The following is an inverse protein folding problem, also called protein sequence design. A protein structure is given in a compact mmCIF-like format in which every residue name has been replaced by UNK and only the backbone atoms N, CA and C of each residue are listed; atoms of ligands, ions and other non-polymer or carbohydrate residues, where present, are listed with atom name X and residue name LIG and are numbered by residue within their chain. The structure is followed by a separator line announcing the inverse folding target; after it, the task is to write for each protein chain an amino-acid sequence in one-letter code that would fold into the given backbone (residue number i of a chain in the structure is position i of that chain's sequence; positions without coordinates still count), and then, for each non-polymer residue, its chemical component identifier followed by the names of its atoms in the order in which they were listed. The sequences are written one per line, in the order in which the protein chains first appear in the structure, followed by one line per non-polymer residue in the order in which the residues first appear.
data_IF_243596969835
#
_entry.id   IF_243596969835
#
_cell.length_a   1.000
_cell.length_b   1.000
_cell.length_c   1.000
_cell.angle_alpha   90.00
_cell.angle_beta   90.00
_cell.angle_gamma   90.00
#
_symmetry.space_group_name_H-M   'P 1'
#
loop_
_entity.id
_entity.type
_entity.pdbx_description
1 polymer ?
#
# COMPACT_ATOMS: atom_id res chain seq x y z
N UNK A 1 27.98 16.35 -4.61
CA UNK A 1 28.05 14.85 -5.70
C UNK A 1 29.25 15.84 -6.52
N UNK A 2 30.11 15.04 -7.21
CA UNK A 2 31.01 15.88 -8.44
C UNK A 2 30.07 15.91 -9.60
N UNK A 3 30.24 16.85 -10.48
CA UNK A 3 29.11 17.10 -11.46
C UNK A 3 30.37 17.61 -12.25
N UNK A 4 30.23 18.05 -13.70
CA UNK A 4 31.29 18.32 -14.68
C UNK A 4 31.33 19.68 -14.32
N UNK A 5 30.55 20.27 -13.64
CA UNK A 5 31.06 22.15 -13.45
C UNK A 5 31.32 22.54 -12.10
N UNK A 6 31.00 21.61 -11.18
CA UNK A 6 31.74 21.87 -9.34
C UNK A 6 31.06 21.06 -8.69
N UNK A 7 31.03 20.50 -7.66
CA UNK A 7 30.83 20.09 -6.84
C UNK A 7 29.40 20.85 -6.12
N UNK A 8 28.18 20.15 -6.67
CA UNK A 8 27.17 19.96 -5.98
C UNK A 8 25.87 19.28 -5.23
N UNK A 9 25.56 20.17 -3.73
CA UNK A 9 24.61 19.94 -3.06
C UNK A 9 23.55 19.87 -3.30
N UNK A 10 23.15 18.25 -3.63
CA UNK A 10 21.71 17.99 -3.75
C UNK A 10 20.29 17.98 -2.65
N UNK A 11 19.63 19.08 -2.83
CA UNK A 11 18.49 19.05 -1.93
C UNK A 11 17.43 18.73 -2.68
N UNK A 12 16.43 17.93 -1.51
CA UNK A 12 15.15 17.90 -1.94
C UNK A 12 14.53 18.05 -0.60
N UNK A 13 12.89 18.07 -1.02
CA UNK A 13 11.74 18.24 -0.11
C UNK A 13 11.47 16.71 0.59
N UNK A 14 11.09 16.28 1.50
CA UNK A 14 10.54 14.96 1.50
C UNK A 14 9.44 15.02 2.71
N UNK A 15 8.80 14.20 2.88
CA UNK A 15 7.75 13.43 4.34
C UNK A 15 7.71 12.15 4.56
N UNK A 16 7.66 11.80 5.37
CA UNK A 16 7.37 10.52 5.98
C UNK A 16 6.84 10.42 7.05
N UNK A 17 6.02 9.41 7.35
CA UNK A 17 5.27 9.47 9.12
C UNK A 17 6.05 8.85 9.78
N UNK A 18 4.91 9.35 11.02
CA UNK A 18 6.08 9.12 12.83
C UNK A 18 4.77 9.14 13.71
N UNK A 19 5.31 8.40 14.50
CA UNK A 19 3.99 8.12 15.69
C UNK A 19 4.12 9.41 16.52
N UNK A 20 3.11 9.59 16.41
CA UNK A 20 2.77 11.33 17.18
C UNK A 20 3.09 10.55 18.63
N UNK A 21 3.58 11.65 19.47
CA UNK A 21 4.05 11.70 20.86
C UNK A 21 2.64 12.01 21.48
N UNK A 22 2.67 10.84 22.30
CA UNK A 22 0.90 10.95 23.14
C UNK A 22 1.13 9.94 24.00
N UNK A 23 -0.13 10.02 24.73
CA UNK A 23 -0.13 8.96 26.12
C UNK A 23 -0.49 7.88 24.90
N UNK A 24 -0.28 6.63 25.70
CA UNK A 24 -0.78 4.99 25.17
C UNK A 24 -2.19 4.78 25.20
N UNK A 25 -3.31 5.42 26.19
CA UNK A 25 -4.74 5.47 26.34
C UNK A 25 -5.05 5.66 24.84
N UNK A 26 -4.64 7.10 24.63
CA UNK A 26 -5.08 8.09 23.27
C UNK A 26 -4.29 7.02 22.29
N UNK A 27 -3.02 6.38 22.04
CA UNK A 27 -3.13 5.71 20.93
C UNK A 27 -3.67 4.29 20.34
N UNK A 28 -4.40 3.70 21.83
CA UNK A 28 -4.59 2.16 21.75
C UNK A 28 -6.33 2.90 20.80
N UNK A 29 -6.92 3.74 21.59
CA UNK A 29 -8.33 4.75 21.14
C UNK A 29 -8.53 4.54 19.90
N UNK A 30 -7.03 5.55 19.27
CA UNK A 30 -6.42 5.43 17.89
C UNK A 30 -7.08 4.52 16.95
N UNK A 31 -6.21 3.42 17.62
CA UNK A 31 -5.95 2.30 16.85
C UNK A 31 -7.19 0.62 17.23
N UNK A 32 -8.09 0.92 18.02
CA UNK A 32 -9.17 0.28 18.07
C UNK A 32 -10.71 0.94 17.92
N UNK A 33 -9.95 2.28 17.42
CA UNK A 33 -11.33 3.28 16.68
C UNK A 33 -12.44 3.33 17.74
N UNK A 34 -12.08 3.50 19.09
CA UNK A 34 -12.63 3.90 20.62
C UNK A 34 -12.76 5.53 20.48
N UNK A 35 -14.10 6.58 20.08
CA UNK A 35 -14.21 7.84 20.50
C UNK A 35 -14.25 7.87 21.86
N UNK A 36 -14.74 7.29 22.46
CA UNK A 36 -14.23 7.29 24.29
C UNK A 36 -13.98 6.38 25.29
N UNK A 37 -13.01 6.93 25.88
CA UNK A 37 -12.49 5.28 26.71
C UNK A 37 -13.16 5.53 27.74
N UNK A 38 -14.02 6.05 28.43
CA UNK A 38 -15.24 5.66 29.25
C UNK A 38 -16.10 4.87 29.30
N UNK A 39 -16.24 4.54 28.11
CA UNK A 39 -17.32 3.67 27.17
C UNK A 39 -16.47 2.40 27.30
N UNK A 40 -15.61 2.13 27.24
CA UNK A 40 -14.58 0.80 27.64
C UNK A 40 -14.66 0.84 29.09
N UNK A 41 -15.32 0.33 29.79
CA UNK A 41 -15.56 -0.44 31.28
C UNK A 41 -15.03 -1.79 31.16
N UNK A 42 -14.95 -2.71 30.08
CA UNK A 42 -14.59 -3.94 29.87
C UNK A 42 -13.59 -4.49 29.74
N UNK A 43 -12.81 -5.22 30.31
CA UNK A 43 -11.18 -5.50 29.10
C UNK A 43 -11.44 -5.71 27.71
N UNK A 44 -10.67 -5.44 26.74
CA UNK A 44 -10.31 -5.56 25.43
C UNK A 44 -10.32 -7.21 25.34
N UNK A 45 -11.22 -6.94 24.09
CA UNK A 45 -11.38 -8.27 23.44
C UNK A 45 -10.37 -9.06 23.04
N UNK A 46 -9.99 -9.99 22.68
CA UNK A 46 -8.67 -10.77 22.11
C UNK A 46 -8.47 -10.30 20.88
N UNK A 47 -9.34 -9.99 20.13
CA UNK A 47 -9.63 -9.52 18.19
C UNK A 47 -8.88 -7.99 19.11
N UNK A 48 -9.22 -7.58 19.54
CA UNK A 48 -8.68 -5.98 19.95
C UNK A 48 -7.58 -6.06 20.59
N UNK A 49 -7.23 -6.95 21.79
CA UNK A 49 -5.78 -6.73 22.06
C UNK A 49 -4.87 -7.22 21.05
N UNK A 50 -4.58 -8.32 20.37
CA UNK A 50 -4.35 -8.40 19.09
C UNK A 50 -3.86 -7.40 18.48
N UNK A 51 -4.93 -6.99 17.97
CA UNK A 51 -4.49 -5.79 16.78
C UNK A 51 -3.90 -4.56 17.90
N UNK A 52 -4.23 -4.66 18.88
CA UNK A 52 -3.34 -2.98 19.45
C UNK A 52 -2.17 -3.69 19.30
N UNK A 53 -1.71 -4.94 20.57
CA UNK A 53 0.01 -5.38 20.26
C UNK A 53 0.52 -5.74 18.86
N UNK A 54 -0.35 -5.76 17.91
CA UNK A 54 0.32 -5.73 16.12
C UNK A 54 0.78 -4.57 16.13
N UNK A 55 0.24 -3.28 16.32
CA UNK A 55 0.44 -1.60 16.50
C UNK A 55 1.64 -1.70 17.73
N UNK A 56 1.48 -1.61 18.87
CA UNK A 56 2.12 -1.09 19.73
C UNK A 56 3.73 -1.84 19.88
N UNK A 57 3.52 -2.91 19.50
CA UNK A 57 5.31 -3.65 19.63
C UNK A 57 6.15 -3.22 18.57
N UNK A 58 7.24 -3.32 19.43
CA UNK A 58 8.73 -2.07 18.82
C UNK A 58 8.65 -0.62 19.50
N UNK A 59 7.91 -0.27 19.62
CA UNK A 59 7.50 1.30 19.70
C UNK A 59 8.41 1.14 21.25
N UNK A 60 9.36 2.61 20.78
CA UNK A 60 9.88 3.10 22.37
C UNK A 60 8.56 3.84 23.23
N UNK A 61 8.19 4.08 24.84
CA UNK A 61 7.63 4.75 25.62
C UNK A 61 8.16 5.12 26.65
N UNK A 62 7.65 5.95 27.26
CA UNK A 62 8.59 6.76 27.98
C UNK A 62 7.26 6.73 29.39
N UNK A 63 7.61 6.73 30.58
CA UNK A 63 7.32 6.38 32.19
C UNK A 63 6.61 8.26 32.49
N UNK A 64 5.89 8.34 32.86
CA UNK A 64 5.08 9.57 33.36
C UNK A 64 5.24 9.66 34.78
N UNK A 65 5.10 8.19 35.64
CA UNK A 65 5.14 7.78 36.72
C UNK A 65 6.51 8.48 38.02
N UNK A 66 7.60 8.37 36.86
CA UNK A 66 8.48 8.62 38.08
C UNK A 66 9.29 10.06 38.20
N UNK A 67 8.46 11.06 38.08
CA UNK A 67 8.61 12.25 38.49
C UNK A 67 9.62 12.88 37.54
N UNK A 68 10.41 13.35 37.44
CA UNK A 68 11.94 14.08 36.99
C UNK A 68 11.99 12.92 35.59
N UNK A 69 12.33 12.03 36.54
CA UNK A 69 12.99 10.57 35.33
C UNK A 69 12.26 10.01 34.30
N UNK A 70 12.29 10.92 33.33
CA UNK A 70 11.73 9.76 31.95
C UNK A 70 12.33 9.19 31.43
N UNK A 71 12.33 7.63 31.99
CA UNK A 71 12.86 6.54 31.70
C UNK A 71 12.23 5.94 30.24
N UNK A 72 12.89 5.50 29.29
CA UNK A 72 12.63 5.05 27.88
C UNK A 72 12.55 3.43 27.94
N UNK A 73 11.46 2.87 27.24
CA UNK A 73 11.76 1.47 27.52
C UNK A 73 11.18 1.20 26.07
N UNK A 74 11.66 0.15 24.92
CA UNK A 74 11.04 -0.54 24.17
C UNK A 74 10.11 -1.54 24.65
N UNK A 75 8.65 -1.59 23.89
CA UNK A 75 7.50 -2.14 24.09
C UNK A 75 8.24 -3.56 23.31
N UNK A 76 7.91 -4.50 23.98
CA UNK A 76 7.96 -6.14 23.71
C UNK A 76 6.61 -7.15 23.42
N UNK A 77 5.99 -6.72 24.38
CA UNK A 77 4.45 -7.16 24.36
C UNK A 77 2.92 -6.71 25.04
N UNK A 78 2.26 -7.16 24.75
CA UNK A 78 0.80 -6.92 25.45
C UNK A 78 0.30 -7.75 26.55
N UNK A 79 0.17 -7.54 27.63
CA UNK A 79 0.02 -8.36 28.86
C UNK A 79 -1.63 -9.35 27.86
N UNK A 80 -2.04 -10.66 27.98
CA UNK A 80 -3.73 -11.19 28.30
C UNK A 80 -4.30 -10.48 29.46
N UNK A 81 -3.75 -10.80 30.75
CA UNK A 81 -4.69 -10.45 32.19
C UNK A 81 -4.31 -8.40 32.05
N UNK A 82 -5.38 -8.03 32.39
CA UNK A 82 -5.53 -6.84 32.77
C UNK A 82 -4.72 -6.45 34.25
N UNK A 83 -4.31 -5.29 33.77
CA UNK A 83 -3.40 -4.44 35.24
C UNK A 83 -3.81 -5.06 37.01
N UNK A 84 -5.38 -5.05 36.99
CA UNK A 84 -5.54 -5.47 38.20
C UNK A 84 -5.40 -6.90 38.65
N UNK A 85 -5.42 -8.16 37.57
CA UNK A 85 -4.82 -9.10 37.48
C UNK A 85 -3.50 -9.89 37.01
N UNK A 86 -3.12 -8.83 36.36
CA UNK A 86 -1.52 -9.52 36.05
C UNK A 86 -0.45 -8.88 37.31
N UNK A 87 -0.17 -10.52 37.65
CA UNK A 87 1.14 -10.67 38.57
C UNK A 87 2.25 -10.40 38.10
N UNK A 88 2.92 -9.98 38.92
CA UNK A 88 5.16 -10.24 38.82
C UNK A 88 5.43 -11.24 40.02
N UNK A 89 6.60 -11.49 40.40
CA UNK A 89 7.44 -11.64 41.23
C UNK A 89 8.16 -10.51 41.94
N UNK A 90 7.75 -9.99 42.69
CA UNK A 90 8.23 -9.13 43.16
C UNK A 90 9.05 -9.35 44.40
N UNK A 91 10.56 -9.44 44.32
CA UNK A 91 11.38 -9.43 45.27
C UNK A 91 11.58 -8.51 46.28
N UNK A 92 11.35 -8.77 47.37
CA UNK A 92 11.05 -8.05 48.82
C UNK A 92 12.23 -7.22 49.25
N UNK A 93 12.81 -6.95 50.71
CA UNK A 93 14.06 -6.51 51.17
C UNK A 93 14.57 -7.58 51.65
N UNK A 94 13.92 -8.78 52.30
CA UNK A 94 14.25 -10.07 52.83
C UNK A 94 14.78 -11.41 52.00
N UNK A 95 14.59 -10.55 50.41
CA UNK A 95 15.21 -11.60 49.92
C UNK A 95 14.08 -12.77 49.21
N UNK A 96 12.93 -12.91 49.44
CA UNK A 96 11.46 -13.52 49.04
C UNK A 96 10.60 -12.97 48.00
N UNK A 97 10.74 -13.80 47.03
CA UNK A 97 9.71 -13.06 46.30
C UNK A 97 7.96 -13.68 46.17
N UNK A 98 7.64 -12.59 46.80
CA UNK A 98 5.98 -12.12 46.79
C UNK A 98 5.11 -11.99 45.32
N UNK A 99 4.12 -12.65 45.18
CA UNK A 99 3.61 -12.18 43.80
C UNK A 99 2.40 -11.19 44.49
N UNK A 100 2.63 -9.74 43.22
CA UNK A 100 1.93 -8.70 43.66
C UNK A 100 1.17 -8.13 42.31
N UNK A 101 0.37 -8.12 42.24
CA UNK A 101 -0.40 -7.60 40.74
C UNK A 101 0.19 -6.32 40.27
N UNK A 102 -0.05 -5.92 39.01
CA UNK A 102 0.65 -4.35 38.57
C UNK A 102 -0.67 -3.10 39.33
N UNK A 103 -1.15 -3.02 39.52
CA UNK A 103 -2.15 -2.28 40.23
C UNK A 103 -2.14 -2.33 41.54
N UNK A 104 -1.95 -3.41 42.32
CA UNK A 104 -1.49 -3.12 43.55
C UNK A 104 -0.07 -2.52 43.99
N UNK A 105 1.00 -2.70 43.49
CA UNK A 105 2.41 -2.05 42.92
C UNK A 105 2.06 -0.61 43.01
N UNK A 106 1.32 -0.63 42.24
CA UNK A 106 1.35 0.89 41.57
C UNK A 106 0.71 1.98 42.71
N UNK A 107 -0.45 1.30 43.21
CA UNK A 107 -0.76 2.20 44.55
C UNK A 107 0.24 2.05 45.60
N UNK A 108 0.79 1.18 45.95
CA UNK A 108 1.46 0.94 47.48
C UNK A 108 2.92 1.94 47.04
N UNK A 109 3.86 2.02 46.10
CA UNK A 109 4.65 2.26 45.56
C UNK A 109 4.92 3.55 45.22
N UNK A 110 3.84 4.01 44.15
CA UNK A 110 3.87 5.12 43.71
C UNK A 110 2.45 5.93 44.28
N UNK A 111 1.57 5.84 45.23
CA UNK A 111 0.50 6.55 45.53
C UNK A 111 -0.79 6.32 44.41
N UNK A 112 -0.48 5.94 43.33
CA UNK A 112 -1.22 5.75 42.16
C UNK A 112 -2.00 5.15 41.85
N UNK A 113 -3.36 5.38 42.14
CA UNK A 113 -4.71 4.42 41.73
C UNK A 113 -5.17 4.53 40.09
N UNK A 114 -4.86 3.70 39.70
CA UNK A 114 -4.98 3.77 37.70
C UNK A 114 -6.26 3.43 38.08
N UNK A 115 -6.70 4.62 36.76
CA UNK A 115 -8.29 4.65 36.86
C UNK A 115 -8.96 3.62 35.34
N UNK A 116 -7.82 2.76 34.63
CA UNK A 116 -8.02 1.92 34.31
C UNK A 116 -7.92 0.67 34.36
N UNK A 117 -8.09 -0.36 35.38
CA UNK A 117 -7.33 -1.51 35.73
C UNK A 117 -7.84 -2.39 35.01
N UNK A 118 -8.83 -2.36 34.28
CA UNK A 118 -9.33 -3.44 33.40
C UNK A 118 -8.57 -3.63 32.59
N UNK A 119 -7.74 -2.57 32.20
CA UNK A 119 -6.78 -2.76 30.70
C UNK A 119 -5.60 -3.56 30.82
N UNK A 120 -4.94 -3.92 29.99
CA UNK A 120 -4.05 -4.46 29.84
C UNK A 120 -2.35 -3.98 30.21
N UNK A 121 -1.36 -4.44 30.42
CA UNK A 121 -0.36 -3.47 30.71
C UNK A 121 0.74 -3.96 29.27
N UNK A 122 1.43 -3.20 29.28
CA UNK A 122 3.17 -3.21 28.23
C UNK A 122 3.67 -4.20 29.02
N UNK A 123 4.42 -5.14 28.46
CA UNK A 123 5.44 -5.49 28.64
C UNK A 123 6.94 -5.11 27.96
N UNK A 124 7.32 -4.44 29.01
CA UNK A 124 8.69 -3.90 28.04
C UNK A 124 10.22 -4.40 28.52
N UNK A 125 11.00 -3.87 27.67
CA UNK A 125 12.49 -4.73 28.11
C UNK A 125 12.44 -5.55 27.24
N UNK A 126 13.28 -6.89 28.39
CA UNK A 126 13.99 -8.20 27.64
C UNK A 126 12.67 -8.55 27.95
N UNK A 127 11.75 -9.91 27.33
CA UNK A 127 10.65 -10.35 26.74
C UNK A 127 10.69 -11.21 27.72
N UNK A 128 11.94 -12.07 28.67
CA UNK A 128 12.23 -13.00 29.32
C UNK A 128 12.00 -12.26 30.57
N UNK A 129 11.99 -11.02 30.64
CA UNK A 129 11.65 -10.39 32.17
C UNK A 129 10.28 -9.97 32.42
N UNK A 130 9.95 -9.86 33.81
CA UNK A 130 8.51 -9.45 33.98
C UNK A 130 8.31 -7.87 34.42
N UNK A 131 8.64 -7.04 33.40
CA UNK A 131 8.53 -5.49 33.65
C UNK A 131 7.38 -5.05 32.76
N UNK A 132 6.26 -4.75 33.52
CA UNK A 132 4.94 -4.27 33.22
C UNK A 132 4.68 -2.78 33.73
N UNK A 133 4.29 -2.46 32.47
CA UNK A 133 3.74 -0.85 32.88
C UNK A 133 2.37 -0.58 32.48
N UNK A 134 1.62 0.01 33.31
CA UNK A 134 0.27 0.29 32.91
C UNK A 134 0.07 1.23 32.07
N UNK A 135 -0.96 1.53 30.65
CA UNK A 135 -1.10 1.84 30.09
C UNK A 135 -1.07 3.57 30.07
N UNK A 136 -1.76 3.93 31.48
CA UNK A 136 -1.80 4.96 31.98
C UNK A 136 -0.61 5.99 32.13
N UNK A 137 0.96 5.21 32.50
CA UNK A 137 1.68 5.78 33.35
C UNK A 137 2.47 5.94 31.99
N UNK A 138 2.17 5.54 30.50
CA UNK A 138 3.24 5.59 29.25
C UNK A 138 2.75 6.63 28.72
N UNK A 139 3.70 7.56 27.74
CA UNK A 139 3.39 7.87 26.45
C UNK A 139 4.57 7.55 25.69
N UNK A 140 4.37 7.66 24.15
CA UNK A 140 4.72 7.47 23.12
C UNK A 140 6.10 8.61 22.77
N UNK A 141 7.13 8.08 22.54
CA UNK A 141 8.60 8.76 22.71
C UNK A 141 8.25 9.40 21.09
N UNK A 142 8.72 10.85 21.09
CA UNK A 142 8.65 11.67 19.56
C UNK A 142 9.89 11.35 19.12
N UNK A 143 9.55 11.76 17.49
CA UNK A 143 10.82 11.56 16.59
C UNK A 143 10.33 9.74 16.13
N UNK A 144 9.52 9.00 16.35
CA UNK A 144 9.84 7.46 16.05
C UNK A 144 8.86 7.59 14.67
N UNK A 145 10.41 7.20 13.49
CA UNK A 145 9.27 7.00 12.11
C UNK A 145 8.69 5.44 12.03
N UNK A 146 7.78 5.91 11.28
CA UNK A 146 6.57 4.05 11.18
C UNK A 146 7.58 4.00 10.06
N UNK A 147 7.59 2.44 10.20
CA UNK A 147 8.40 1.55 9.48
C UNK A 147 7.14 0.86 8.87
N UNK A 148 6.20 0.61 9.60
CA UNK A 148 4.92 -0.25 9.29
C UNK A 148 4.04 0.56 7.55
N UNK A 149 3.59 -0.81 7.05
CA UNK A 149 2.84 -0.01 5.91
C UNK A 149 1.73 0.66 6.37
N UNK A 150 2.09 2.11 5.98
CA UNK A 150 0.50 2.79 5.98
C UNK A 150 -0.54 1.91 4.91
N UNK A 151 -2.02 1.90 6.04
CA UNK A 151 -3.51 1.64 5.64
C UNK A 151 -3.34 2.11 3.86
N UNK A 152 -4.56 1.49 2.95
CA UNK A 152 -5.21 2.32 1.60
C UNK A 152 -5.05 4.05 2.08
N UNK A 153 -6.26 3.66 3.44
CA UNK A 153 -6.53 5.35 3.28
C UNK A 153 -5.62 6.25 3.88
N UNK A 154 -4.79 5.71 4.80
CA UNK A 154 -3.25 6.60 5.44
C UNK A 154 -2.56 6.83 4.66
N UNK A 155 -2.39 5.74 3.13
CA UNK A 155 -1.61 6.75 2.15
C UNK A 155 -1.52 7.16 1.16
N UNK A 156 -3.79 7.46 0.95
CA UNK A 156 -4.31 8.85 0.73
C UNK A 156 -4.17 10.01 1.13
N UNK A 157 -4.21 9.91 2.05
CA UNK A 157 -3.87 11.53 3.09
C UNK A 157 -2.72 11.69 3.08
N UNK A 158 -1.53 10.82 2.74
CA UNK A 158 -0.12 11.35 2.97
C UNK A 158 -0.11 11.55 1.37
N UNK A 159 -0.67 11.17 0.24
CA UNK A 159 -0.38 11.88 -0.84
C UNK A 159 -0.83 12.88 -1.11
N UNK A 160 -1.96 13.27 -0.47
CA UNK A 160 -2.83 14.66 -0.58
C UNK A 160 -2.18 15.61 0.47
N UNK A 161 -1.75 15.43 1.45
CA UNK A 161 -1.00 16.09 2.20
C UNK A 161 0.49 16.73 1.57
N UNK A 162 1.05 15.73 1.05
CA UNK A 162 2.17 15.57 0.28
C UNK A 162 2.41 16.00 -1.37
N UNK A 163 1.63 16.18 -1.91
CA UNK A 163 1.78 16.36 -3.31
C UNK A 163 1.51 17.80 -3.62
N UNK A 164 2.62 17.88 -4.68
CA UNK A 164 2.87 19.87 -4.94
C UNK A 164 2.86 19.68 -6.36
N UNK A 165 2.64 20.96 -6.74
CA UNK A 165 3.28 20.99 -8.58
C UNK A 165 4.54 21.44 -8.26
N UNK A 166 4.88 21.53 -9.88
CA UNK A 166 6.17 21.51 -9.85
C UNK A 166 6.83 22.96 -9.33
N UNK A 167 5.91 24.11 -9.52
CA UNK A 167 6.79 25.19 -9.23
C UNK A 167 6.83 25.41 -7.76
N UNK A 168 5.17 24.53 -7.05
CA UNK A 168 5.20 24.77 -5.18
C UNK A 168 6.06 23.75 -5.00
N UNK A 169 6.60 22.90 -5.54
CA UNK A 169 7.97 22.09 -5.05
C UNK A 169 9.35 22.67 -5.04
N UNK A 170 9.40 23.47 -6.33
CA UNK A 170 10.82 24.14 -6.41
C UNK A 170 10.51 25.38 -5.79
N UNK A 171 9.26 25.73 -5.07
CA UNK A 171 9.47 27.01 -4.35
C UNK A 171 9.87 26.81 -3.03
N UNK A 172 9.33 25.24 -2.29
CA UNK A 172 9.39 24.96 -0.95
C UNK A 172 10.79 24.49 -0.92
N UNK A 173 11.43 24.03 -1.92
CA UNK A 173 13.16 23.95 -1.66
C UNK A 173 13.51 24.54 -1.74
N UNK A 174 13.45 26.21 -2.22
CA UNK A 174 14.14 27.51 -2.43
C UNK A 174 14.30 28.21 -1.31
N UNK A 175 12.69 27.80 -0.65
CA UNK A 175 12.00 28.28 0.58
C UNK A 175 13.44 27.55 1.72
N UNK A 176 13.61 26.30 1.72
CA UNK A 176 13.88 25.61 2.57
C UNK A 176 15.91 26.04 2.49
N UNK A 177 16.35 26.22 1.53
CA UNK A 177 17.63 26.65 1.32
C UNK A 177 17.70 28.12 2.06
N UNK A 178 17.05 28.83 1.46
CA UNK A 178 17.19 29.98 2.16
C UNK A 178 16.87 30.50 3.64
N UNK A 179 16.01 29.91 4.29
CA UNK A 179 15.70 29.72 5.70
C UNK A 179 16.77 28.86 6.10
N UNK A 180 17.42 28.14 5.78
CA UNK A 180 18.38 26.91 6.87
C UNK A 180 19.45 27.16 6.92
N UNK A 181 19.76 28.15 8.26
CA UNK A 181 21.55 28.30 8.75
C UNK A 181 22.34 27.30 8.31
N UNK A 182 22.26 26.34 7.46
CA UNK A 182 23.13 25.22 8.01
C UNK A 182 23.59 25.27 6.28
N UNK A 183 22.46 25.90 5.29
CA UNK A 183 22.56 25.81 3.40
C UNK A 183 22.73 27.01 3.69
N UNK A 184 21.99 28.27 3.67
CA UNK A 184 22.31 29.11 3.25
C UNK A 184 22.70 30.59 4.48
N UNK A 185 23.05 29.98 5.36
CA UNK A 185 22.97 30.85 6.93
C UNK A 185 24.79 30.62 7.02
N UNK A 186 25.40 31.64 8.37
CA UNK A 186 26.88 30.81 8.46
C UNK A 186 26.90 29.81 9.21
N UNK A 187 26.88 28.44 8.62
CA UNK A 187 27.39 27.62 9.75
C UNK A 187 28.95 27.19 9.99
N UNK A 188 28.87 27.42 11.29
CA UNK A 188 30.44 27.62 12.22
C UNK A 188 31.25 26.39 11.57
N UNK A 189 30.88 24.81 11.22
CA UNK A 189 31.51 24.04 10.14
C UNK A 189 31.62 24.17 8.88
N UNK A 190 30.61 24.92 8.27
CA UNK A 190 31.09 24.88 6.78
C UNK A 190 32.37 26.15 6.70
N UNK A 191 31.97 27.16 7.45
CA UNK A 191 32.96 28.04 7.47
C UNK A 191 35.02 27.56 7.98
N UNK A 192 34.97 27.00 9.28
CA UNK A 192 35.75 26.03 9.33
C UNK A 192 36.49 25.64 7.91
N UNK A 193 35.84 24.84 7.19
CA UNK A 193 36.57 24.06 6.26
C UNK A 193 36.66 25.12 4.75
N UNK A 194 36.20 26.50 5.06
CA UNK A 194 36.10 27.05 3.82
C UNK A 194 35.27 26.90 2.56
N UNK A 195 34.35 26.22 3.30
CA UNK A 195 32.80 25.66 2.30
C UNK A 195 31.40 26.89 1.72
N UNK A 196 31.61 27.01 0.79
CA UNK A 196 30.59 28.02 0.15
C UNK A 196 29.27 27.40 -0.49
N UNK A 197 28.61 27.55 -0.08
CA UNK A 197 26.68 27.17 -1.07
C UNK A 197 26.40 28.29 -1.04
N UNK A 198 25.96 28.05 -2.45
CA UNK A 198 25.30 29.34 -3.04
C UNK A 198 23.70 28.71 -3.08
N UNK A 199 22.73 29.70 -2.69
CA UNK A 199 21.39 29.61 -2.55
C UNK A 199 20.63 29.57 -3.58
N UNK A 200 20.86 29.62 -4.94
CA UNK A 200 20.09 29.20 -5.89
C UNK A 200 20.48 28.31 -6.41
N UNK A 201 19.23 27.50 -7.38
CA UNK A 201 19.11 26.40 -7.83
C UNK A 201 20.29 26.80 -9.47
N UNK A 202 20.84 25.87 -9.64
CA UNK A 202 22.15 25.88 -10.76
C UNK A 202 21.43 25.84 -12.23
N UNK A 203 21.29 26.85 -12.92
CA UNK A 203 20.74 26.69 -14.08
C UNK A 203 21.34 25.55 -15.11
N UNK A 204 20.65 25.01 -15.90
CA UNK A 204 20.64 24.08 -16.62
C UNK A 204 19.97 23.77 -18.20
N UNK A 205 20.49 24.06 -19.50
CA UNK A 205 19.84 23.87 -20.88
C UNK A 205 19.88 22.70 -21.04
N UNK A 206 18.08 22.60 -21.01
CA UNK A 206 18.00 21.01 -21.39
C UNK A 206 17.39 20.95 -22.91
N UNK A 207 17.79 19.52 -23.44
CA UNK A 207 16.81 20.01 -24.44
C UNK A 207 15.85 18.95 -24.53
N UNK A 208 14.55 19.60 -25.27
CA UNK A 208 13.32 18.43 -25.45
C UNK A 208 13.92 17.58 -27.32
N UNK A 209 13.72 16.28 -26.86
CA UNK A 209 13.58 15.56 -27.83
C UNK A 209 12.13 15.15 -28.71
N UNK A 210 11.99 15.13 -30.01
CA UNK A 210 10.86 14.90 -30.96
C UNK A 210 10.39 13.61 -30.40
N UNK A 211 9.37 13.41 -30.60
CA UNK A 211 8.45 12.77 -29.73
C UNK A 211 8.44 10.97 -31.32
N UNK A 212 9.15 10.03 -30.95
CA UNK A 212 9.15 9.00 -32.44
C UNK A 212 7.24 8.78 -32.57
N UNK A 213 7.02 8.54 -33.80
CA UNK A 213 5.86 8.38 -34.44
C UNK A 213 5.80 6.89 -33.89
N UNK A 214 4.20 6.52 -33.48
CA UNK A 214 3.87 5.20 -33.37
C UNK A 214 2.91 4.45 -34.81
N UNK A 215 3.30 3.72 -35.38
CA UNK A 215 2.63 2.91 -36.02
C UNK A 215 1.41 2.03 -35.81
N UNK A 216 0.27 2.53 -36.08
CA UNK A 216 -0.52 0.88 -36.19
C UNK A 216 -0.94 -0.20 -37.13
N UNK A 217 -2.11 -0.55 -37.00
CA UNK A 217 -2.35 -1.85 -38.10
C UNK A 217 -3.54 -1.33 -38.73
N UNK A 218 -4.18 -2.56 -38.79
CA UNK A 218 -5.65 -2.36 -39.68
C UNK A 218 -5.31 -2.00 -41.32
N UNK A 219 -6.54 -1.60 -42.55
CA UNK A 219 -5.99 -1.27 -43.51
C UNK A 219 -5.49 0.05 -43.85
N UNK A 220 -5.53 0.91 -42.74
CA UNK A 220 -5.70 2.38 -42.68
C UNK A 220 -3.90 2.54 -42.54
N UNK A 221 -3.17 1.80 -41.59
CA UNK A 221 -1.73 1.61 -40.80
C UNK A 221 -1.90 3.33 -40.06
N UNK A 222 -2.75 3.32 -39.55
CA UNK A 222 -2.92 4.98 -38.64
C UNK A 222 -0.98 4.87 -38.19
N UNK A 223 -0.95 6.28 -37.81
CA UNK A 223 0.12 6.79 -37.13
C UNK A 223 -0.12 7.49 -36.19
N UNK A 224 0.33 7.13 -34.70
CA UNK A 224 0.07 8.24 -34.19
C UNK A 224 1.56 9.29 -33.53
N UNK A 225 1.13 10.76 -33.23
CA UNK A 225 2.20 11.25 -32.94
C UNK A 225 1.90 11.67 -31.63
N UNK A 226 2.61 11.06 -30.33
CA UNK A 226 2.85 12.00 -28.91
C UNK A 226 2.88 13.08 -28.69
N UNK A 227 1.88 13.32 -28.08
CA UNK A 227 1.18 14.98 -27.16
C UNK A 227 2.01 15.17 -25.86
N UNK A 228 2.77 15.75 -25.44
CA UNK A 228 3.56 15.73 -24.35
C UNK A 228 3.39 14.17 -23.69
N UNK A 229 3.96 13.31 -24.49
CA UNK A 229 4.10 11.97 -23.88
C UNK A 229 3.08 10.99 -23.71
N UNK A 230 1.55 11.71 -24.54
CA UNK A 230 0.63 10.78 -24.57
C UNK A 230 0.10 10.67 -25.67
N UNK A 231 -0.71 9.39 -26.50
CA UNK A 231 -0.81 9.43 -27.22
C UNK A 231 -2.49 8.23 -27.57
N UNK A 232 -3.21 8.30 -27.84
CA UNK A 232 -4.65 7.34 -28.02
C UNK A 232 -4.57 6.58 -28.93
N UNK A 233 -5.41 5.48 -28.80
CA UNK A 233 -5.72 4.37 -29.90
C UNK A 233 -7.26 5.19 -30.28
N UNK A 234 -8.30 5.76 -30.15
CA UNK A 234 -9.10 6.09 -30.47
C UNK A 234 -8.89 6.49 -32.27
N UNK A 235 -9.76 5.37 -33.12
CA UNK A 235 -9.69 5.24 -34.85
C UNK A 235 -8.60 4.48 -35.09
N UNK A 236 -7.97 3.71 -34.45
CA UNK A 236 -7.10 3.14 -34.26
C UNK A 236 -6.61 1.16 -34.00
N UNK A 237 -6.34 0.79 -35.33
CA UNK A 237 -5.98 -0.57 -34.83
C UNK A 237 -5.07 -1.47 -34.48
N UNK A 238 -4.57 -2.23 -33.43
CA UNK A 238 -3.36 -3.03 -33.44
C UNK A 238 -2.72 -3.30 -34.68
N UNK A 239 -1.30 -3.00 -34.53
CA UNK A 239 -0.60 -3.20 -35.64
C UNK A 239 -0.75 -4.87 -35.95
N UNK A 240 -0.48 -5.40 -35.34
CA UNK A 240 -1.04 -6.88 -34.87
C UNK A 240 -1.67 -7.63 -34.08
N UNK A 241 -3.17 -7.45 -34.35
CA UNK A 241 -4.30 -7.82 -33.34
C UNK A 241 -4.32 -9.52 -33.65
N UNK A 242 -4.62 -9.95 -32.26
CA UNK A 242 -5.11 -11.60 -32.28
C UNK A 242 -6.63 -11.38 -32.56
N UNK A 243 -6.84 -12.53 -33.19
CA UNK A 243 -8.02 -13.25 -33.02
C UNK A 243 -8.79 -13.69 -32.15
N UNK A 244 -9.58 -13.96 -31.28
CA UNK A 244 -9.80 -14.78 -30.13
C UNK A 244 -11.40 -15.64 -30.36
N UNK A 245 -10.91 -16.63 -30.60
CA UNK A 245 -12.56 -17.33 -31.19
C UNK A 245 -12.75 -18.60 -29.70
N UNK A 246 -11.94 -19.01 -29.19
CA UNK A 246 -11.90 -19.99 -27.61
C UNK A 246 -11.89 -19.18 -26.81
N UNK A 247 -12.62 -18.67 -25.64
CA UNK A 247 -12.64 -18.02 -24.55
C UNK A 247 -13.09 -18.47 -23.77
N UNK A 248 -12.74 -18.15 -21.82
CA UNK A 248 -13.71 -18.32 -21.09
C UNK A 248 -13.90 -16.96 -20.08
N UNK A 249 -14.92 -16.80 -19.25
CA UNK A 249 -15.09 -16.40 -18.17
C UNK A 249 -15.01 -17.22 -16.98
N UNK A 250 -14.33 -16.87 -15.55
CA UNK A 250 -14.79 -17.27 -14.65
C UNK A 250 -14.27 -16.31 -13.73
N UNK A 251 -15.75 -16.05 -13.08
CA UNK A 251 -16.03 -15.26 -11.91
C UNK A 251 -15.95 -15.73 -10.35
N UNK A 252 -15.28 -15.44 -9.65
CA UNK A 252 -15.11 -15.56 -8.45
C UNK A 252 -15.13 -14.27 -7.31
N UNK A 253 -16.18 -12.95 -8.06
CA UNK A 253 -17.32 -12.29 -7.50
C UNK A 253 -18.57 -12.92 -6.85
N UNK A 254 -18.87 -12.48 -5.64
CA UNK A 254 -20.57 -13.03 -5.40
C UNK A 254 -21.37 -12.41 -6.74
N UNK A 255 -22.30 -13.60 -6.97
CA UNK A 255 -23.24 -13.34 -7.93
C UNK A 255 -23.98 -12.04 -7.33
N UNK A 256 -24.37 -11.81 -6.25
CA UNK A 256 -25.21 -11.02 -5.87
C UNK A 256 -24.70 -9.34 -6.33
N UNK A 257 -23.23 -9.40 -6.50
CA UNK A 257 -21.86 -8.36 -6.61
C UNK A 257 -21.87 -8.18 -8.03
N UNK A 258 -21.91 -9.48 -9.04
CA UNK A 258 -21.83 -9.34 -10.40
C UNK A 258 -22.94 -10.38 -10.66
N UNK A 259 -24.13 -9.82 -11.20
CA UNK A 259 -25.00 -10.93 -11.82
C UNK A 259 -24.53 -11.05 -12.99
N UNK A 260 -25.63 -12.05 -13.45
CA UNK A 260 -24.91 -12.31 -15.44
C UNK A 260 -25.77 -11.44 -16.48
N UNK A 261 -26.60 -10.52 -16.25
CA UNK A 261 -26.81 -8.96 -16.94
C UNK A 261 -25.55 -8.53 -16.81
N UNK A 262 -25.07 -8.31 -16.15
CA UNK A 262 -23.94 -7.45 -15.89
C UNK A 262 -22.12 -8.03 -16.63
N UNK A 263 -22.84 -9.58 -16.22
CA UNK A 263 -21.27 -9.91 -17.09
C UNK A 263 -21.43 -9.78 -18.58
N UNK A 264 -22.54 -10.28 -19.09
CA UNK A 264 -23.48 -10.70 -20.43
C UNK A 264 -22.85 -8.86 -20.84
N UNK A 265 -23.29 -7.67 -20.11
CA UNK A 265 -23.36 -6.47 -20.52
C UNK A 265 -21.36 -6.06 -20.77
N UNK A 266 -20.77 -6.48 -19.58
CA UNK A 266 -19.10 -5.99 -20.05
C UNK A 266 -18.83 -7.02 -20.97
N UNK A 267 -19.52 -8.25 -21.26
CA UNK A 267 -18.57 -9.30 -22.44
C UNK A 267 -19.16 -8.55 -23.77
N UNK A 268 -20.11 -7.90 -23.93
CA UNK A 268 -20.85 -6.74 -24.99
C UNK A 268 -20.11 -5.84 -25.37
N UNK A 269 -19.91 -5.00 -24.74
CA UNK A 269 -19.04 -4.14 -24.43
C UNK A 269 -17.50 -4.36 -24.74
N UNK A 270 -17.06 -5.43 -23.96
CA UNK A 270 -15.48 -5.39 -24.45
C UNK A 270 -15.41 -6.18 -26.11
N UNK A 271 -16.54 -6.61 -26.24
CA UNK A 271 -16.31 -7.40 -28.00
C UNK A 271 -16.26 -6.34 -28.62
N UNK A 272 -16.68 -5.61 -28.33
CA UNK A 272 -17.68 -4.07 -28.99
C UNK A 272 -16.08 -3.05 -29.67
N UNK A 273 -15.30 -3.08 -28.26
CA UNK A 273 -14.07 -2.48 -28.08
C UNK A 273 -12.42 -2.96 -28.82
N UNK A 274 -13.15 -4.37 -28.59
CA UNK A 274 -11.83 -5.31 -29.17
C UNK A 274 -11.80 -5.30 -30.49
N UNK A 275 -13.22 -5.69 -31.10
CA UNK A 275 -13.24 -5.63 -32.75
C UNK A 275 -13.02 -3.56 -33.42
N UNK A 276 -13.18 -2.62 -32.32
CA UNK A 276 -12.56 -1.66 -32.96
C UNK A 276 -10.96 -1.26 -32.79
N UNK A 277 -10.59 -2.01 -31.99
CA UNK A 277 -8.87 -1.97 -31.80
C UNK A 277 -8.28 -3.11 -32.36
N UNK A 278 -8.88 -3.84 -33.25
CA UNK A 278 -8.36 -4.76 -34.38
C UNK A 278 -7.60 -6.32 -34.25
N UNK A 279 -8.56 -6.42 -32.54
CA UNK A 279 -8.33 -7.70 -31.58
C UNK A 279 -9.92 -8.44 -31.80
N UNK A 280 -10.64 -9.29 -33.17
CA UNK A 280 -11.87 -9.51 -32.58
C UNK A 280 -11.79 -10.27 -31.32
N UNK A 281 -13.14 -10.02 -30.81
CA UNK A 281 -13.43 -11.25 -29.94
C UNK A 281 -14.44 -12.10 -30.66
N UNK A 282 -14.26 -13.06 -30.99
CA UNK A 282 -15.70 -13.64 -31.82
C UNK A 282 -16.43 -14.97 -31.00
N UNK A 283 -17.85 -14.75 -31.04
CA UNK A 283 -18.76 -15.44 -30.16
C UNK A 283 -19.04 -15.03 -28.73
N UNK A 284 -19.80 -15.89 -28.26
CA UNK A 284 -19.59 -15.68 -26.68
C UNK A 284 -18.65 -16.34 -25.96
N UNK A 285 -18.84 -16.45 -24.98
CA UNK A 285 -17.59 -17.37 -24.09
C UNK A 285 -17.64 -19.00 -24.20
N UNK A 286 -17.05 -19.78 -24.42
CA UNK A 286 -17.17 -21.30 -24.51
C UNK A 286 -17.24 -21.79 -22.62
N UNK A 287 -17.01 -21.10 -21.87
CA UNK A 287 -17.38 -21.50 -20.51
C UNK A 287 -17.95 -19.57 -19.79
N UNK A 288 -18.25 -20.07 -18.84
CA UNK A 288 -19.01 -18.87 -17.96
C UNK A 288 -19.42 -19.63 -16.98
N UNK A 289 -18.69 -19.31 -15.63
CA UNK A 289 -19.37 -19.69 -14.51
C UNK A 289 -18.68 -19.00 -13.23
N UNK A 290 -19.77 -19.25 -12.16
CA UNK A 290 -19.28 -18.40 -10.57
C UNK A 290 -17.92 -19.43 -9.98
N UNK A 291 -17.26 -18.82 -9.11
CA UNK A 291 -16.65 -20.38 -8.25
C UNK A 291 -16.35 -19.36 -7.13
N UNK A 292 -15.94 -19.82 -6.13
CA UNK A 292 -15.59 -19.26 -4.52
C UNK A 292 -14.39 -19.99 -4.14
N UNK A 293 -13.28 -19.07 -3.82
CA UNK A 293 -12.19 -19.78 -3.22
C UNK A 293 -11.10 -19.78 -4.06
N UNK A 294 -9.89 -19.68 -2.94
CA UNK A 294 -8.50 -20.08 -3.96
C UNK A 294 -8.58 -21.88 -4.53
N UNK A 295 -9.03 -22.43 -3.60
CA UNK A 295 -8.64 -24.44 -4.06
C UNK A 295 -10.03 -24.25 -5.13
N UNK A 296 -10.63 -23.74 -5.86
CA UNK A 296 -11.60 -23.84 -7.30
C UNK A 296 -11.05 -23.36 -8.16
N UNK A 297 -9.88 -22.88 -7.94
CA UNK A 297 -9.17 -22.42 -9.35
C UNK A 297 -8.70 -22.87 -10.10
N UNK A 298 -7.60 -24.35 -9.27
CA UNK A 298 -6.16 -25.33 -10.02
C UNK A 298 -7.84 -26.33 -10.79
N UNK A 299 -8.39 -26.79 -10.23
CA UNK A 299 -9.35 -27.80 -10.89
C UNK A 299 -10.23 -27.42 -11.46
N UNK A 300 -11.46 -25.77 -11.56
CA UNK A 300 -11.88 -25.25 -13.13
C UNK A 300 -10.28 -24.90 -13.80
N UNK A 301 -9.26 -24.45 -13.42
CA UNK A 301 -8.72 -24.12 -15.03
C UNK A 301 -7.72 -25.75 -15.65
N UNK A 302 -8.02 -26.82 -14.89
CA UNK A 302 -7.66 -28.36 -15.80
C UNK A 302 -8.67 -28.14 -16.30
N UNK A 303 -10.33 -28.74 -15.94
CA UNK A 303 -11.00 -28.93 -16.65
C UNK A 303 -11.42 -27.76 -17.75
N UNK A 304 -11.29 -26.49 -17.54
CA UNK A 304 -11.10 -25.86 -18.91
C UNK A 304 -10.12 -26.03 -20.00
N UNK A 305 -8.81 -26.45 -19.63
CA UNK A 305 -8.10 -26.89 -20.46
C UNK A 305 -8.13 -28.50 -21.24
N UNK A 306 -8.83 -28.99 -20.70
CA UNK A 306 -8.88 -30.35 -21.12
C UNK A 306 -10.13 -30.39 -22.06
N UNK A 307 -11.05 -30.13 -21.67
CA UNK A 307 -12.55 -29.49 -22.02
C UNK A 307 -12.65 -28.88 -23.59
N UNK A 308 -11.86 -27.82 -23.90
CA UNK A 308 -11.65 -26.36 -24.65
C UNK A 308 -10.45 -26.43 -25.39
N UNK A 309 -10.58 -27.57 -26.29
CA UNK A 309 -9.68 -27.42 -27.05
C UNK A 309 -9.26 -25.84 -28.13
N UNK A 310 -7.82 -25.50 -27.96
CA UNK A 310 -7.81 -24.25 -28.17
C UNK A 310 -8.26 -22.90 -27.77
N UNK A 311 -8.42 -23.19 -26.56
CA UNK A 311 -8.41 -22.32 -25.18
C UNK A 311 -7.43 -21.24 -25.60
N UNK A 312 -7.92 -19.96 -25.76
CA UNK A 312 -6.67 -19.14 -25.94
C UNK A 312 -6.58 -18.13 -24.52
N UNK A 313 -7.91 -17.84 -24.20
CA UNK A 313 -7.93 -16.66 -22.72
C UNK A 313 -8.79 -17.36 -22.08
N UNK A 314 -8.89 -16.95 -20.64
CA UNK A 314 -9.76 -16.98 -19.22
C UNK A 314 -9.45 -15.57 -18.92
N UNK A 315 -10.68 -15.12 -19.07
CA UNK A 315 -11.16 -13.79 -18.06
C UNK A 315 -11.36 -14.01 -16.69
N UNK A 316 -11.09 -13.28 -16.05
CA UNK A 316 -11.15 -13.70 -14.37
C UNK A 316 -11.83 -12.65 -13.44
N UNK A 317 -12.86 -12.51 -12.92
CA UNK A 317 -13.50 -11.36 -12.48
C UNK A 317 -13.81 -11.84 -10.51
N UNK A 318 -12.74 -10.76 -10.49
CA UNK A 318 -12.43 -11.08 -8.57
C UNK A 318 -12.99 -9.64 -8.14
N UNK A 319 -13.82 -10.11 -6.84
CA UNK A 319 -14.32 -9.22 -5.78
C UNK A 319 -13.54 -7.91 -5.49
N UNK A 320 -11.98 -7.54 -5.48
CA UNK A 320 -10.64 -6.81 -5.12
C UNK A 320 -9.78 -7.27 -4.71
N UNK A 321 -9.06 -7.10 -3.35
CA UNK A 321 -8.08 -7.71 -3.42
C UNK A 321 -8.10 -8.96 -2.75
N UNK A 322 -7.80 -10.07 -3.19
CA UNK A 322 -8.22 -11.65 -2.42
C UNK A 322 -6.99 -12.89 -2.95
N UNK A 323 -6.70 -13.49 -2.39
CA UNK A 323 -5.97 -14.45 -2.24
C UNK A 323 -5.72 -15.21 -3.92
N UNK A 324 -7.02 -15.63 -4.34
CA UNK A 324 -7.18 -15.80 -5.64
C UNK A 324 -6.72 -15.08 -6.63
N UNK A 325 -6.16 -14.05 -7.01
CA UNK A 325 -5.45 -13.85 -7.69
C UNK A 325 -4.10 -13.89 -7.71
N UNK A 326 -3.48 -14.48 -6.79
CA UNK A 326 -2.01 -14.89 -6.64
C UNK A 326 -2.25 -16.66 -7.07
N UNK A 327 -3.12 -17.68 -6.61
CA UNK A 327 -3.50 -18.30 -7.08
C UNK A 327 -3.76 -18.85 -8.76
N UNK A 328 -4.58 -17.47 -9.36
CA UNK A 328 -4.66 -17.88 -10.56
C UNK A 328 -3.63 -17.67 -11.21
N UNK A 329 -2.20 -16.56 -11.16
CA UNK A 329 -1.37 -16.32 -11.74
C UNK A 329 -0.78 -17.58 -11.36
N UNK A 330 -0.11 -18.04 -10.48
CA UNK A 330 0.57 -19.40 -10.01
C UNK A 330 0.26 -20.49 -10.84
N UNK A 331 -1.34 -20.88 -10.79
CA UNK A 331 -2.34 -21.94 -11.66
C UNK A 331 -1.56 -22.11 -13.13
N UNK A 332 -2.28 -20.72 -13.52
CA UNK A 332 -1.95 -20.03 -15.44
C UNK A 332 -0.99 -20.23 -15.71
N UNK A 333 0.42 -19.04 -14.81
CA UNK A 333 1.47 -18.46 -15.52
C UNK A 333 2.51 -19.86 -15.34
N UNK A 334 2.63 -20.86 -14.21
CA UNK A 334 3.44 -21.63 -14.19
C UNK A 334 2.67 -23.23 -14.00
N UNK A 335 1.76 -23.35 -13.36
CA UNK A 335 0.97 -24.86 -13.73
C UNK A 335 0.93 -25.11 -15.20
N UNK A 336 -0.30 -24.67 -15.45
CA UNK A 336 -0.92 -24.65 -16.62
C UNK A 336 -0.55 -24.34 -18.11
N UNK A 337 0.14 -22.92 -17.72
CA UNK A 337 0.38 -22.07 -18.91
C UNK A 337 -1.07 -21.66 -19.65
N UNK A 338 -1.65 -21.20 -19.15
CA UNK A 338 -3.23 -20.56 -19.66
C UNK A 338 -3.18 -19.31 -19.66
N UNK A 339 -2.95 -18.80 -20.77
CA UNK A 339 -3.25 -16.85 -20.58
C UNK A 339 -4.75 -16.32 -19.81
N UNK A 340 -4.31 -15.52 -18.68
CA UNK A 340 -5.32 -15.18 -17.95
C UNK A 340 -5.27 -13.53 -17.63
N UNK A 341 -6.37 -13.24 -17.89
CA UNK A 341 -6.51 -11.39 -17.72
C UNK A 341 -7.26 -11.35 -16.30
N UNK A 342 -7.10 -11.00 -15.33
CA UNK A 342 -7.80 -10.64 -14.39
C UNK A 342 -8.48 -9.23 -14.07
N UNK A 343 -10.22 -8.52 -13.95
CA UNK A 343 -10.91 -7.95 -13.73
C UNK A 343 -11.27 -7.62 -12.39
N UNK A 344 -10.94 -6.42 -11.66
CA UNK A 344 -11.84 -6.12 -10.79
C UNK A 344 -13.43 -5.66 -11.02
N UNK A 345 -14.55 -6.45 -10.27
CA UNK A 345 -15.62 -6.40 -10.30
C UNK A 345 -16.18 -4.98 -10.31
N UNK A 346 -15.63 -4.38 -9.59
CA UNK A 346 -15.63 -2.64 -9.98
C UNK A 346 -15.88 -2.54 -11.46
N UNK A 347 -15.56 -2.72 -11.85
CA UNK A 347 -14.83 -1.98 -13.36
C UNK A 347 -15.44 -3.42 -14.71
N UNK A 348 -16.18 -4.44 -14.10
CA UNK A 348 -17.50 -5.48 -14.87
C UNK A 348 -18.77 -4.60 -14.76
N UNK A 349 -19.13 -3.87 -13.73
CA UNK A 349 -20.04 -3.43 -12.71
C UNK A 349 -20.15 -1.87 -13.87
N UNK A 350 -19.22 -1.46 -13.74
CA UNK A 350 -19.32 0.09 -14.04
C UNK A 350 -17.87 0.06 -15.28
N UNK A 351 -18.34 -0.47 -16.40
CA UNK A 351 -17.17 0.06 -17.48
C UNK A 351 -17.08 1.37 -17.92
N UNK A 352 -16.29 1.68 -18.25
CA UNK A 352 -15.59 2.59 -19.07
C UNK A 352 -14.82 2.16 -20.42
N UNK A 353 -15.25 3.17 -21.54
CA UNK A 353 -14.10 2.90 -22.87
C UNK A 353 -12.90 3.09 -22.95
N UNK A 354 -12.12 3.84 -22.27
CA UNK A 354 -10.71 3.76 -21.02
C UNK A 354 -10.67 2.63 -21.21
N UNK A 355 -10.96 2.24 -19.77
CA UNK A 355 -10.55 1.13 -19.56
C UNK A 355 -10.87 -0.39 -20.17
N UNK A 356 -11.71 -0.06 -21.28
CA UNK A 356 -11.93 -1.61 -21.69
C UNK A 356 -10.81 -1.52 -22.66
N UNK A 357 -10.30 -0.68 -23.60
CA UNK A 357 -9.07 -0.35 -24.56
C UNK A 357 -8.11 -0.44 -23.70
N UNK A 358 -7.69 -0.18 -22.78
CA UNK A 358 -6.42 -0.31 -21.47
C UNK A 358 -6.80 -2.13 -21.53
N UNK A 359 -7.70 -2.83 -21.08
CA UNK A 359 -7.74 -3.95 -21.28
C UNK A 359 -7.34 -5.07 -22.58
N UNK A 360 -8.25 -4.53 -23.87
CA UNK A 360 -7.62 -4.84 -24.84
C UNK A 360 -5.92 -5.04 -24.92
N UNK A 361 -5.30 -3.63 -24.97
CA UNK A 361 -3.84 -3.98 -24.61
C UNK A 361 -3.29 -4.68 -24.04
N UNK A 362 -3.56 -5.40 -23.21
CA UNK A 362 -3.18 -6.15 -21.96
C UNK A 362 -3.68 -7.89 -22.93
N UNK A 363 -4.49 -7.75 -22.77
CA UNK A 363 -5.26 -9.08 -23.85
C UNK A 363 -4.37 -9.19 -24.99
N UNK A 364 -4.16 -8.66 -25.81
CA UNK A 364 -3.57 -8.50 -27.08
C UNK A 364 -1.63 -8.78 -26.98
N UNK A 365 -1.72 -8.48 -26.10
CA UNK A 365 -0.07 -8.27 -26.03
C UNK A 365 0.14 -10.21 -25.12
N UNK A 366 -0.69 -10.40 -24.49
CA UNK A 366 -0.65 -12.32 -23.56
C UNK A 366 -0.83 -13.06 -24.66
N UNK A 367 -1.72 -12.80 -25.62
CA UNK A 367 -2.06 -13.32 -27.15
C UNK A 367 -0.66 -13.62 -28.03
N UNK A 368 0.44 -12.65 -27.68
CA UNK A 368 1.33 -12.64 -29.12
C UNK A 368 1.30 -11.69 -29.73
N UNK A 369 -0.13 -10.43 -29.95
CA UNK A 369 0.11 -9.40 -30.82
C UNK A 369 0.43 -8.35 -30.41
N UNK A 370 0.92 -7.50 -31.29
CA UNK A 370 1.66 -6.40 -31.24
C UNK A 370 0.80 -5.35 -31.46
N UNK A 371 0.51 -4.66 -30.53
CA UNK A 371 -0.10 -3.50 -30.15
C UNK A 371 0.38 -1.98 -31.27
N UNK A 372 1.70 -1.85 -30.99
CA UNK A 372 1.91 -0.49 -32.05
C UNK A 372 3.52 -1.10 -31.92
N UNK A 373 3.88 -0.30 -33.37
CA UNK A 373 5.68 -0.46 -33.72
C UNK A 373 6.04 0.56 -34.07
N UNK A 374 7.23 1.30 -33.29
CA UNK A 374 7.87 2.54 -33.91
C UNK A 374 7.69 2.99 -35.45
N UNK A 375 7.92 3.99 -36.03
CA UNK A 375 7.88 3.68 -37.25
C UNK A 375 8.95 3.59 -37.87
N UNK A 376 9.43 2.67 -39.22
CA UNK A 376 10.88 2.31 -39.29
C UNK A 376 11.92 3.00 -40.02
N UNK A 377 11.59 4.31 -40.75
CA UNK A 377 12.40 5.18 -41.26
C UNK A 377 12.57 6.43 -40.62
N UNK A 378 12.69 6.38 -38.92
CA UNK A 378 12.91 7.81 -38.27
C UNK A 378 13.96 7.05 -37.30
N UNK A 379 14.90 6.53 -37.75
CA UNK A 379 16.42 5.88 -37.31
C UNK A 379 17.57 6.58 -37.57
#
# INVERSE_FOLDING_TARGET
RPAMWNMMLNIDVSATAFYRAQPIIEFMCEVLDIQNINEQTKPLTDSQRVKFTKEIRGLKVEVTHCGQMKRKYRVCNVTRRPASHQTFPLQLENGQAMECTVAQYFKQKYSLQLKYPHLPCLQVGQEQKHTYLPLEVCNIVAGQRCIKKLTDNQTSTMIKATARSAPDRQEEISRLVKSNSMVGGPDPYLKEFGIVVHNEMTELTGRVLPAPMLQYGGRNKTVATPNQGVWDMRGKQFYAGIEIKVWAVACFAPQKQCREDLLKSFTDQLRKISKDAGMPIQGQPCFCKYAQGADSVEPMFKHLKLTYVGLQLIVVILPGKTPVYAEVKRVGDTLLGMATQCVQVKNVVKTSPQTLSNLCLKINAKLGGINNVLVPHQR
#
